data_IF_740333182918
#
_entry.id   IF_740333182918
#
_cell.length_a   1.000
_cell.length_b   1.000
_cell.length_c   1.000
_cell.angle_alpha   90.00
_cell.angle_beta   90.00
_cell.angle_gamma   90.00
#
_symmetry.space_group_name_H-M   'P 1'
#
loop_
_entity.id
_entity.type
_entity.pdbx_description
1 polymer ?
#
# COMPACT_ATOMS: atom_id res chain seq x y z
N UNK A 1 8.99 25.15 -20.34
CA UNK A 1 9.87 23.94 -18.95
C UNK A 1 8.62 23.53 -18.31
N UNK A 2 8.45 21.82 -18.98
CA UNK A 2 7.59 20.85 -18.27
C UNK A 2 8.78 20.11 -16.92
N UNK A 3 8.50 20.60 -16.29
CA UNK A 3 8.82 19.62 -14.88
C UNK A 3 8.72 18.31 -15.24
N UNK A 4 9.72 17.26 -15.48
CA UNK A 4 9.37 16.28 -15.19
C UNK A 4 8.80 15.85 -14.25
N UNK A 5 7.57 15.94 -13.84
CA UNK A 5 6.81 15.10 -12.48
C UNK A 5 7.80 13.64 -12.85
N UNK A 6 8.18 13.11 -11.77
CA UNK A 6 8.71 11.81 -11.84
C UNK A 6 7.60 10.93 -11.21
N UNK A 7 7.09 9.82 -11.94
CA UNK A 7 6.50 9.22 -12.15
C UNK A 7 6.38 7.86 -11.19
N UNK A 8 6.05 7.50 -10.24
CA UNK A 8 6.89 6.60 -9.98
C UNK A 8 5.53 5.64 -10.19
N UNK A 9 6.00 4.24 -11.13
CA UNK A 9 5.30 3.34 -11.55
C UNK A 9 5.10 2.43 -10.76
N UNK A 10 3.81 1.73 -10.37
CA UNK A 10 3.86 0.26 -9.29
C UNK A 10 2.55 -0.21 -9.77
N UNK A 11 3.08 -1.16 -10.24
CA UNK A 11 1.78 -2.54 -11.34
C UNK A 11 1.21 -1.56 -11.98
N UNK A 12 -0.13 -1.24 -11.72
CA UNK A 12 -1.51 -0.18 -12.53
C UNK A 12 -1.49 0.59 -11.86
N UNK A 13 -0.94 1.00 -11.06
CA UNK A 13 -0.58 2.55 -10.27
C UNK A 13 0.31 3.91 -10.52
N UNK A 14 0.40 4.63 -11.03
CA UNK A 14 0.59 5.71 -11.09
C UNK A 14 0.99 6.64 -10.03
N UNK A 15 1.97 7.06 -9.48
CA UNK A 15 2.27 7.83 -8.19
C UNK A 15 3.02 9.25 -8.73
N UNK A 16 2.47 10.21 -8.44
CA UNK A 16 2.93 11.47 -8.44
C UNK A 16 4.59 11.71 -7.31
N UNK A 17 5.42 11.94 -7.74
CA UNK A 17 6.58 12.77 -6.48
C UNK A 17 6.17 12.89 -5.34
N UNK A 18 6.35 12.58 -4.30
CA UNK A 18 5.14 12.76 -2.97
C UNK A 18 4.33 11.82 -2.36
N UNK A 19 3.51 11.23 -3.98
CA UNK A 19 2.69 10.26 -3.32
C UNK A 19 0.94 11.11 -3.02
N UNK A 20 0.86 11.96 -3.88
CA UNK A 20 -0.21 13.32 -2.93
C UNK A 20 -0.96 12.92 -4.76
N UNK A 21 -0.50 12.33 -5.65
CA UNK A 21 -1.74 11.97 -6.71
C UNK A 21 -1.59 10.91 -7.20
N UNK A 22 -2.47 9.98 -7.56
CA UNK A 22 -2.38 8.61 -7.59
C UNK A 22 -2.93 8.13 -8.75
N UNK A 23 -2.74 8.33 -10.16
CA UNK A 23 -4.18 7.44 -11.27
C UNK A 23 -3.99 6.20 -11.21
N UNK A 24 -5.23 5.77 -11.05
CA UNK A 24 -5.19 3.77 -11.04
C UNK A 24 -6.26 3.30 -11.76
N UNK A 25 -6.42 2.56 -12.31
CA UNK A 25 -7.34 1.95 -13.32
C UNK A 25 -8.22 3.47 -14.42
N UNK A 26 -7.55 4.61 -14.55
CA UNK A 26 -7.90 5.22 -15.29
C UNK A 26 -8.69 6.76 -14.50
N UNK A 27 -8.67 5.94 -13.06
CA UNK A 27 -9.22 7.03 -12.22
C UNK A 27 -8.13 7.92 -11.18
N UNK A 28 -8.17 9.10 -11.04
CA UNK A 28 -7.58 10.00 -10.91
C UNK A 28 -7.08 10.16 -8.74
N UNK A 29 -6.57 9.65 -7.93
CA UNK A 29 -6.77 10.24 -6.57
C UNK A 29 -6.13 10.76 -6.19
N UNK A 30 -6.33 12.15 -5.34
CA UNK A 30 -5.88 13.02 -4.56
C UNK A 30 -5.70 12.87 -3.11
N UNK A 31 -4.12 12.41 -2.60
CA UNK A 31 -4.36 12.04 -1.41
C UNK A 31 -3.83 13.97 -0.20
N UNK A 32 -4.07 13.76 0.93
CA UNK A 32 -3.70 14.90 1.64
C UNK A 32 -2.50 14.43 1.84
N UNK A 33 -1.45 15.77 2.69
CA UNK A 33 0.01 15.05 3.26
C UNK A 33 0.45 13.45 4.12
N UNK A 34 -1.03 13.50 4.96
CA UNK A 34 -0.66 12.44 5.83
C UNK A 34 -0.91 10.91 5.13
N UNK A 35 -1.91 11.27 4.32
CA UNK A 35 -2.50 9.96 3.32
C UNK A 35 -1.26 9.72 2.59
N UNK A 36 -1.03 10.68 1.63
CA UNK A 36 -0.05 10.49 1.22
C UNK A 36 1.61 9.66 1.77
N UNK A 37 1.51 10.33 2.89
CA UNK A 37 2.33 9.58 3.69
C UNK A 37 2.59 8.04 3.96
N UNK A 38 0.91 7.43 4.33
CA UNK A 38 0.89 6.15 4.31
C UNK A 38 0.77 5.46 2.93
N UNK A 39 0.25 6.05 1.61
CA UNK A 39 0.53 5.56 0.57
C UNK A 39 2.03 5.12 0.31
N UNK A 40 2.89 6.16 0.28
CA UNK A 40 3.87 5.75 0.08
C UNK A 40 4.71 4.54 1.14
N UNK A 41 4.76 4.47 1.88
CA UNK A 41 5.19 3.28 2.89
C UNK A 41 4.05 1.90 2.55
N UNK A 42 3.20 2.27 1.98
CA UNK A 42 2.18 0.91 1.30
C UNK A 42 3.26 0.54 0.52
N UNK A 43 3.23 1.92 -1.31
CA UNK A 43 4.29 1.68 -1.78
C UNK A 43 5.48 1.29 -1.93
N UNK A 44 6.28 2.19 -1.04
CA UNK A 44 7.71 1.03 -0.30
C UNK A 44 7.81 -0.47 0.15
N UNK A 45 6.54 -0.87 0.59
CA UNK A 45 6.87 -2.14 1.31
C UNK A 45 6.34 -2.91 -0.26
N UNK A 46 5.32 -2.69 -0.79
CA UNK A 46 5.05 -3.35 -1.78
C UNK A 46 6.26 -3.54 -2.94
N UNK A 47 7.08 -2.71 -3.44
CA UNK A 47 8.13 -3.05 -4.00
C UNK A 47 9.10 -3.37 -3.71
N UNK A 48 9.10 -4.09 -2.15
CA UNK A 48 10.02 -4.38 -1.40
C UNK A 48 9.31 -5.80 -1.16
N UNK A 49 8.30 -6.55 -2.00
CA UNK A 49 7.96 -7.71 -1.46
C UNK A 49 7.30 -7.75 -0.73
N UNK A 50 6.57 -6.81 -0.09
CA UNK A 50 5.80 -6.91 1.29
C UNK A 50 4.70 -6.25 1.57
N UNK A 51 3.64 -6.95 0.82
CA UNK A 51 2.00 -6.13 0.00
C UNK A 51 1.45 -5.59 0.89
N UNK A 52 1.45 -6.04 2.15
CA UNK A 52 0.69 -6.10 3.50
C UNK A 52 1.63 -5.55 4.47
N UNK A 53 1.25 -4.31 4.97
CA UNK A 53 1.88 -3.75 5.81
C UNK A 53 0.68 -3.42 7.11
N UNK A 54 1.67 -3.39 8.30
CA UNK A 54 0.81 -3.16 9.68
C UNK A 54 0.38 -2.02 9.88
N UNK A 55 -0.43 -1.65 10.36
CA UNK A 55 -1.14 -0.10 10.13
C UNK A 55 -0.79 0.52 11.76
N UNK A 56 -0.03 -0.20 12.56
CA UNK A 56 1.07 0.82 13.78
C UNK A 56 2.23 1.07 12.73
N UNK A 57 3.30 0.43 11.63
CA UNK A 57 3.93 0.66 10.89
C UNK A 57 3.54 2.65 10.06
N UNK A 58 2.28 2.28 9.64
CA UNK A 58 2.01 3.73 9.38
C UNK A 58 1.76 4.56 10.08
N UNK A 59 1.12 3.96 11.22
CA UNK A 59 1.08 5.25 12.58
C UNK A 59 2.51 5.44 12.98
N UNK A 60 3.25 5.23 13.35
CA UNK A 60 4.95 5.29 13.64
C UNK A 60 5.64 6.34 12.53
N UNK A 61 5.56 6.11 11.12
CA UNK A 61 5.80 6.99 10.15
C UNK A 61 4.79 8.47 10.05
N UNK A 62 3.68 8.18 10.62
CA UNK A 62 3.04 9.59 10.26
C UNK A 62 3.63 10.43 11.75
N UNK A 63 4.03 9.45 13.08
CA UNK A 63 4.05 10.30 14.22
C UNK A 63 5.57 11.00 14.27
N UNK A 64 6.43 10.63 12.98
CA UNK A 64 7.74 10.99 12.61
C UNK A 64 7.36 12.47 12.14
N UNK A 65 6.17 12.82 11.47
CA UNK A 65 5.77 13.92 11.22
C UNK A 65 5.00 14.80 11.82
N UNK A 66 4.84 14.78 12.94
CA UNK A 66 3.97 15.20 14.33
C UNK A 66 2.79 14.95 13.81
N UNK A 67 2.15 14.41 12.93
CA UNK A 67 0.39 13.52 12.62
C UNK A 67 0.27 12.24 13.61
N UNK A 68 -0.43 12.64 14.52
CA UNK A 68 -1.07 11.82 15.24
C UNK A 68 -2.22 11.67 14.84
N UNK A 69 -2.58 10.48 14.55
CA UNK A 69 -3.91 9.84 13.95
C UNK A 69 -4.03 9.14 14.91
N UNK A 70 -5.44 8.67 15.81
CA UNK A 70 -6.04 8.09 16.76
C UNK A 70 -5.76 6.87 15.53
N UNK A 71 -5.97 6.31 14.51
CA UNK A 71 -6.81 5.40 13.71
C UNK A 71 -5.97 5.29 11.87
N UNK A 72 -5.64 4.33 11.84
CA UNK A 72 -5.36 3.85 9.90
C UNK A 72 -6.58 5.25 9.36
N UNK A 73 -8.11 4.44 9.39
CA UNK A 73 -8.90 5.19 9.09
C UNK A 73 -9.24 6.43 8.82
N UNK A 74 -8.66 7.59 9.52
CA UNK A 74 -8.83 8.78 9.83
C UNK A 74 -7.26 9.63 8.89
N UNK A 75 -6.42 8.50 8.55
CA UNK A 75 -5.08 9.10 7.98
C UNK A 75 -6.18 9.20 6.19
N UNK A 76 -7.11 8.43 6.21
CA UNK A 76 -7.93 8.30 4.59
C UNK A 76 -9.23 9.21 4.77
N UNK A 77 -9.47 9.82 5.61
CA UNK A 77 -10.65 10.91 5.93
C UNK A 77 -10.35 12.27 5.51
N UNK A 78 -10.80 12.61 4.76
CA UNK A 78 -10.71 14.09 4.33
C UNK A 78 -12.18 14.53 4.37
N UNK A 79 -11.88 16.00 5.52
CA UNK A 79 -13.27 16.90 5.37
C UNK A 79 -14.27 15.65 6.27
N UNK A 80 -14.20 14.94 6.99
CA UNK A 80 -15.31 13.86 7.72
C UNK A 80 -15.88 12.82 6.42
N UNK A 81 -15.14 12.96 5.27
CA UNK A 81 -15.50 11.84 4.05
C UNK A 81 -14.20 11.05 3.92
N UNK A 82 -14.50 9.20 3.79
CA UNK A 82 -13.48 8.69 3.41
C UNK A 82 -13.10 8.81 1.96
N UNK A 83 -11.71 8.63 2.03
CA UNK A 83 -11.35 8.92 0.18
C UNK A 83 -12.03 7.91 -0.53
N UNK A 84 -12.32 8.02 -1.54
CA UNK A 84 -12.50 7.22 -2.69
C UNK A 84 -11.36 6.35 -3.01
N UNK A 85 -10.03 6.14 -2.56
CA UNK A 85 -9.50 5.20 -2.52
C UNK A 85 -9.54 4.05 -1.82
N UNK A 86 -10.09 4.49 -0.30
CA UNK A 86 -10.19 3.64 0.36
C UNK A 86 -11.27 2.46 0.27
N UNK A 87 -11.06 1.24 0.40
CA UNK A 87 -11.78 0.02 0.22
C UNK A 87 -11.92 -0.24 -0.85
N UNK A 88 -10.94 0.49 -1.70
CA UNK A 88 -11.04 0.26 -3.41
C UNK A 88 -9.66 -0.13 -4.02
N UNK A 89 -8.61 0.91 -3.52
CA UNK A 89 -7.12 1.00 -3.58
C UNK A 89 -6.82 0.32 -2.51
N UNK A 90 -7.24 1.01 -1.17
CA UNK A 90 -5.99 0.51 -0.32
C UNK A 90 -7.08 -0.55 0.68
N UNK A 91 -7.01 -1.60 0.76
CA UNK A 91 -7.42 -2.74 1.19
C UNK A 91 -6.98 -3.11 2.24
N UNK A 92 -7.95 -3.55 3.39
CA UNK A 92 -7.89 -4.21 4.82
C UNK A 92 -8.07 -5.35 4.70
N UNK A 93 -6.61 -5.98 4.60
CA UNK A 93 -6.68 -7.50 4.66
C UNK A 93 -6.78 -8.21 5.42
N UNK A 94 -6.31 -7.86 7.13
CA UNK A 94 -6.26 -8.26 8.06
C UNK A 94 -6.45 -7.39 9.40
N UNK A 95 -6.34 -7.91 10.89
CA UNK A 95 -6.59 -6.89 11.68
C UNK A 95 -5.68 -6.08 11.99
N UNK A 96 -5.84 -4.30 11.54
CA UNK A 96 -5.01 -3.49 11.07
C UNK A 96 -3.62 -3.90 10.57
N UNK A 97 -4.32 -4.53 8.99
CA UNK A 97 -3.05 -5.02 8.22
C UNK A 97 -3.84 -4.42 7.16
N UNK A 98 -3.02 -3.42 5.94
CA UNK A 98 -3.29 -3.14 4.79
C UNK A 98 -2.48 -3.43 3.70
N UNK A 99 -2.75 -3.03 2.48
CA UNK A 99 -2.33 -3.37 1.29
C UNK A 99 -2.93 -2.41 0.28
N UNK A 100 -1.89 -2.01 -0.53
CA UNK A 100 -2.50 -1.50 -1.95
C UNK A 100 -2.94 -2.72 -3.01
N UNK A 101 -4.02 -2.80 -3.58
CA UNK A 101 -5.05 -3.76 -4.45
C UNK A 101 -4.33 -3.03 -5.94
N UNK A 102 -3.18 -3.20 -5.88
CA UNK A 102 -2.33 -2.47 -7.30
C UNK A 102 -1.54 -3.79 -7.77
N UNK A 103 -2.01 -3.74 -9.29
CA UNK A 103 -2.13 -4.99 -10.10
C UNK A 103 -0.69 -4.96 -10.31
N UNK A 104 0.14 -5.23 -9.51
CA UNK A 104 2.09 -5.62 -10.02
C UNK A 104 1.92 -6.83 -8.72
N UNK A 105 2.18 -7.82 -9.55
CA UNK A 105 2.32 -8.79 -8.77
C UNK A 105 3.72 -8.73 -8.28
N UNK A 106 3.84 -8.26 -6.69
CA UNK A 106 5.23 -8.27 -5.83
C UNK A 106 5.43 -9.72 -6.50
N UNK A 107 6.65 -9.37 -7.06
CA UNK A 107 7.61 -10.57 -7.70
C UNK A 107 8.06 -11.77 -6.60
N UNK A 108 6.73 -12.11 -6.60
CA UNK A 108 6.88 -13.62 -5.78
C UNK A 108 7.60 -14.71 -6.77
N UNK A 109 9.01 -14.55 -6.42
CA UNK A 109 9.24 -15.93 -6.95
C UNK A 109 9.17 -17.05 -6.54
N UNK A 110 7.42 -17.65 -7.08
CA UNK A 110 6.75 -18.84 -6.73
C UNK A 110 7.84 -19.85 -6.71
N UNK A 111 8.16 -19.76 -5.14
CA UNK A 111 8.87 -21.63 -4.70
C UNK A 111 7.71 -22.05 -4.02
N UNK A 112 6.28 -22.03 -4.24
CA UNK A 112 5.42 -23.19 -3.52
C UNK A 112 6.85 -24.58 -3.90
N UNK A 113 7.71 -24.83 -3.18
CA UNK A 113 8.26 -26.09 -2.62
C UNK A 113 7.53 -26.89 -2.13
N UNK A 114 6.62 -27.98 -3.07
CA UNK A 114 6.08 -28.84 -2.45
C UNK A 114 6.71 -29.21 -1.14
N UNK A 115 5.62 -29.45 -0.04
CA UNK A 115 6.43 -30.43 0.68
C UNK A 115 6.11 -31.92 0.26
N UNK A 116 7.05 -33.17 -0.37
CA UNK A 116 7.13 -34.08 0.13
C UNK A 116 6.83 -34.78 1.20
N UNK A 117 5.45 -35.13 1.46
CA UNK A 117 5.10 -35.89 2.22
C UNK A 117 5.39 -37.40 2.31
N UNK A 118 6.56 -37.63 3.54
CA UNK A 118 7.53 -38.60 3.42
C UNK A 118 6.48 -39.95 4.34
N UNK A 119 5.66 -40.37 3.16
CA UNK A 119 5.00 -41.72 3.74
C UNK A 119 6.14 -42.65 4.39
N UNK A 120 6.24 -42.45 5.52
CA UNK A 120 7.01 -43.84 6.40
C UNK A 120 6.44 -45.07 6.26
N UNK A 121 5.59 -45.53 4.87
CA UNK A 121 4.92 -46.62 5.21
C UNK A 121 6.22 -47.67 5.10
N UNK A 122 5.83 -48.93 6.26
CA UNK A 122 6.58 -50.04 6.03
C UNK A 122 7.02 -50.94 4.96
N UNK A 123 8.05 -51.38 5.27
CA UNK A 123 8.52 -52.52 4.50
C UNK A 123 9.92 -53.28 5.48
#
# INVERSE_FOLDING_TARGET
MTELLEIIDIGDAKFSCGYRVCQWRGEIFEFSEQAAAAVRVLAESHQAGVPAVYGGMLLDELAKLDMLPNRVDEIFRTSGKRHPAWDRMIKRVGRNTYRLEISGEPQKSHTLATVPKSDLGQN
#
